data_IF_720148762030
#
_entry.id   IF_720148762030
#
_cell.length_a   1.000
_cell.length_b   1.000
_cell.length_c   1.000
_cell.angle_alpha   90.00
_cell.angle_beta   90.00
_cell.angle_gamma   90.00
#
_symmetry.space_group_name_H-M   'P 1'
#
loop_
_entity.id
_entity.type
_entity.pdbx_description
1 polymer ?
#
# COMPACT_ATOMS: atom_id res chain seq x y z
N UNK A 1 3.72 1.28 16.73
CA UNK A 1 2.48 0.60 16.25
C UNK A 1 2.58 -0.42 17.40
N UNK A 2 1.83 -0.99 17.87
CA UNK A 2 1.17 -1.89 19.46
C UNK A 2 1.69 -3.14 19.18
N UNK A 3 0.61 -3.56 18.16
CA UNK A 3 0.72 -5.28 18.00
C UNK A 3 0.06 -5.32 16.67
N UNK A 4 -1.11 -6.57 16.48
CA UNK A 4 -2.40 -6.17 15.52
C UNK A 4 -3.25 -7.07 16.16
N UNK A 5 -4.65 -6.98 15.17
CA UNK A 5 -5.65 -7.75 15.34
C UNK A 5 -5.51 -8.57 14.81
N UNK A 6 -6.14 -9.80 14.64
CA UNK A 6 -6.43 -11.04 13.65
C UNK A 6 -7.98 -11.45 13.75
N UNK A 7 -8.90 -11.32 12.55
CA UNK A 7 -10.32 -11.71 12.94
C UNK A 7 -10.57 -12.39 11.42
N UNK A 8 -10.15 -13.68 11.82
CA UNK A 8 -10.32 -14.95 10.58
C UNK A 8 -11.78 -14.75 10.08
N UNK A 9 -13.01 -14.48 10.98
CA UNK A 9 -14.26 -14.37 10.40
C UNK A 9 -14.36 -13.15 9.22
N UNK A 10 -13.75 -12.12 9.56
CA UNK A 10 -13.37 -11.52 8.32
C UNK A 10 -12.39 -11.17 7.53
N UNK A 11 -11.80 -12.08 7.56
CA UNK A 11 -10.24 -12.11 6.52
C UNK A 11 -9.30 -10.98 6.75
N UNK A 12 -9.50 -10.24 7.85
CA UNK A 12 -8.47 -9.41 8.16
C UNK A 12 -7.59 -9.71 9.17
N UNK A 13 -6.57 -8.78 8.99
CA UNK A 13 -5.41 -8.10 9.78
C UNK A 13 -4.90 -7.14 10.04
N UNK A 14 -5.08 -6.08 11.21
CA UNK A 14 -5.16 -5.23 11.10
C UNK A 14 -3.99 -4.58 12.13
N UNK A 15 -3.19 -3.26 11.86
CA UNK A 15 -2.30 -2.72 12.84
C UNK A 15 -2.78 -2.10 14.22
N UNK A 16 -2.67 -2.20 15.80
CA UNK A 16 -2.72 -1.38 16.45
C UNK A 16 -1.86 -0.52 16.92
N UNK A 17 -2.55 0.83 16.80
CA UNK A 17 -1.93 1.84 17.84
C UNK A 17 -2.35 2.29 18.99
N UNK A 18 -1.42 3.18 19.55
CA UNK A 18 -1.96 3.67 20.93
C UNK A 18 -2.53 4.92 20.49
N UNK A 19 -3.53 4.96 20.99
CA UNK A 19 -4.26 6.05 20.92
C UNK A 19 -5.28 6.12 20.09
N UNK A 20 -6.50 7.39 19.73
CA UNK A 20 -7.45 6.96 18.78
C UNK A 20 -7.32 8.41 17.72
N UNK A 21 -6.15 9.40 18.13
CA UNK A 21 -5.78 10.33 16.77
C UNK A 21 -6.64 10.30 15.62
N UNK A 22 -6.34 11.22 14.70
CA UNK A 22 -7.39 11.19 13.28
C UNK A 22 -5.94 10.24 12.81
N UNK A 23 -4.92 10.73 12.72
CA UNK A 23 -3.42 10.80 12.07
C UNK A 23 -3.52 8.84 12.36
N UNK A 24 -3.85 8.11 13.01
CA UNK A 24 -3.90 6.33 14.03
C UNK A 24 -5.28 5.98 13.17
N UNK A 25 -6.48 6.53 13.18
CA UNK A 25 -7.56 5.54 12.72
C UNK A 25 -7.51 5.46 11.14
N UNK A 26 -7.06 6.66 10.44
CA UNK A 26 -6.96 6.39 8.85
C UNK A 26 -5.82 5.39 8.80
N UNK A 27 -4.45 4.73 9.68
CA UNK A 27 -3.54 3.62 9.18
C UNK A 27 -4.04 2.26 9.58
N UNK A 28 -5.10 2.61 10.95
CA UNK A 28 -4.76 1.18 11.75
C UNK A 28 -6.03 0.93 12.65
N UNK A 29 -6.53 0.37 13.83
CA UNK A 29 -7.09 0.13 14.44
C UNK A 29 -5.81 1.42 16.13
N UNK A 30 -7.16 2.47 16.56
CA UNK A 30 -6.63 2.90 17.96
C UNK A 30 -6.94 2.45 18.75
N UNK A 31 -6.28 2.00 20.52
CA UNK A 31 -6.18 1.96 21.37
C UNK A 31 -7.01 3.13 22.51
N UNK A 32 -8.33 3.06 22.88
CA UNK A 32 -8.58 4.20 23.83
C UNK A 32 -7.76 3.82 25.09
N UNK A 33 -6.95 5.09 25.14
CA UNK A 33 -6.15 5.62 26.17
C UNK A 33 -6.48 5.65 27.86
N UNK A 34 -7.72 5.53 27.82
CA UNK A 34 -8.69 5.30 28.99
C UNK A 34 -8.95 3.72 29.65
N UNK A 35 -8.77 2.88 28.71
CA UNK A 35 -9.17 1.72 28.82
C UNK A 35 -7.80 0.77 29.36
N UNK A 36 -8.21 -0.10 29.65
CA UNK A 36 -6.69 -1.22 29.89
C UNK A 36 -6.14 -1.57 28.75
N UNK A 37 -4.46 -2.01 29.07
CA UNK A 37 -3.60 -2.02 27.33
C UNK A 37 -4.71 -3.72 27.05
N UNK A 38 -4.23 -3.82 26.19
CA UNK A 38 -4.83 -5.05 24.71
C UNK A 38 -3.64 -6.15 25.11
N UNK A 39 -2.95 -6.33 26.28
CA UNK A 39 -2.15 -7.42 26.79
C UNK A 39 -2.75 -8.32 28.02
N UNK A 40 -4.05 -8.73 27.55
CA UNK A 40 -4.86 -9.28 28.95
C UNK A 40 -4.68 -9.04 30.33
N UNK A 41 -5.41 -9.60 31.32
CA UNK A 41 -5.16 -10.07 32.65
C UNK A 41 -6.84 -10.08 33.34
N UNK A 42 -6.59 -10.55 34.80
CA UNK A 42 -7.91 -10.50 35.00
C UNK A 42 -8.60 -9.45 35.42
N UNK A 43 -9.69 -8.65 35.59
CA UNK A 43 -10.47 -7.40 35.79
C UNK A 43 -9.51 -6.71 35.00
N UNK A 44 -9.23 -6.68 33.60
CA UNK A 44 -8.93 -6.03 32.27
C UNK A 44 -9.79 -5.68 31.36
N UNK A 45 -10.44 -4.26 31.18
CA UNK A 45 -11.35 -4.05 30.00
C UNK A 45 -10.39 -3.40 28.63
N UNK A 46 -9.93 -3.83 27.57
CA UNK A 46 -9.76 -2.95 26.88
C UNK A 46 -10.28 -2.66 25.30
N UNK A 47 -10.15 -1.22 25.00
CA UNK A 47 -11.22 -0.76 23.61
C UNK A 47 -10.02 -0.61 22.51
N UNK A 48 -10.24 -1.04 21.49
CA UNK A 48 -9.59 -0.97 20.52
C UNK A 48 -10.97 -0.26 19.09
N UNK A 49 -10.42 0.53 19.00
CA UNK A 49 -11.73 1.43 17.87
C UNK A 49 -10.91 1.66 16.49
N UNK A 50 -11.70 1.60 15.02
CA UNK A 50 -11.47 1.33 13.95
C UNK A 50 -12.30 2.38 12.85
N UNK A 51 -11.86 2.78 12.02
CA UNK A 51 -13.33 3.46 10.76
C UNK A 51 -14.11 2.45 10.43
N UNK A 52 -14.87 2.95 9.96
CA UNK A 52 -16.38 2.07 9.02
C UNK A 52 -16.48 2.62 7.96
N UNK A 53 -16.07 2.26 6.75
CA UNK A 53 -16.36 2.90 4.92
C UNK A 53 -14.80 3.85 4.54
N UNK A 54 -13.74 3.62 5.31
CA UNK A 54 -13.08 4.43 5.21
C UNK A 54 -12.29 4.02 3.14
N UNK A 55 -12.42 4.53 2.33
CA UNK A 55 -12.12 4.92 1.03
C UNK A 55 -10.71 3.92 0.77
N UNK A 56 -9.56 4.57 1.49
CA UNK A 56 -8.40 3.89 1.23
C UNK A 56 -7.90 2.24 2.18
N UNK A 57 -8.85 2.40 3.01
CA UNK A 57 -8.71 0.84 4.20
C UNK A 57 -9.83 0.45 5.13
N UNK A 58 -9.91 -0.79 4.44
CA UNK A 58 -11.10 -1.45 4.93
C UNK A 58 -11.51 -1.91 6.64
N UNK A 59 -10.48 -1.63 7.64
CA UNK A 59 -10.48 -1.72 9.09
C UNK A 59 -11.47 -2.16 9.54
N UNK A 60 -12.20 -1.78 10.36
CA UNK A 60 -13.78 -2.33 10.95
C UNK A 60 -15.10 -1.85 10.49
N UNK A 61 -15.08 -1.75 8.78
CA UNK A 61 -15.99 -1.71 8.03
C UNK A 61 -17.12 -2.69 8.11
N UNK A 62 -16.28 -4.06 8.11
CA UNK A 62 -17.27 -5.12 7.93
C UNK A 62 -17.41 -6.04 9.49
N UNK A 63 -17.04 -5.21 10.62
CA UNK A 63 -17.19 -5.65 12.07
C UNK A 63 -18.80 -6.00 12.22
N UNK A 64 -19.67 -5.30 11.56
CA UNK A 64 -20.66 -6.07 11.87
C UNK A 64 -21.13 -7.25 11.59
N UNK A 65 -20.32 -8.03 10.47
CA UNK A 65 -20.16 -9.41 9.83
C UNK A 65 -19.90 -9.90 11.08
N UNK A 66 -19.47 -9.74 12.06
CA UNK A 66 -18.91 -10.57 13.49
C UNK A 66 -20.35 -11.20 14.16
N UNK A 67 -19.61 -12.67 14.90
CA UNK A 67 -21.25 -13.32 15.44
C UNK A 67 -20.53 -13.60 16.65
N UNK A 68 -21.93 -13.71 17.88
CA UNK A 68 -21.14 -14.07 19.21
C UNK A 68 -20.76 -16.01 19.07
N UNK A 69 -19.65 -16.01 19.81
CA UNK A 69 -18.82 -17.26 19.21
C UNK A 69 -17.78 -17.29 18.38
N UNK A 70 -17.80 -16.15 17.58
CA UNK A 70 -16.40 -16.03 16.79
C UNK A 70 -15.27 -15.69 17.49
N UNK A 71 -13.91 -15.83 17.09
CA UNK A 71 -12.59 -15.90 17.74
C UNK A 71 -12.36 -13.98 16.98
N UNK A 72 -11.17 -13.95 17.94
CA UNK A 72 -10.35 -12.59 17.06
C UNK A 72 -9.19 -12.69 18.21
N UNK A 73 -7.54 -12.84 17.73
CA UNK A 73 -6.70 -12.70 18.30
C UNK A 73 -5.83 -11.37 18.28
N UNK A 74 -5.75 -11.18 19.26
CA UNK A 74 -4.49 -9.91 19.29
C UNK A 74 -3.48 -10.26 19.74
N UNK A 75 -2.00 -9.87 18.90
CA UNK A 75 -1.10 -10.40 19.00
C UNK A 75 0.19 -9.07 19.78
N UNK A 76 0.33 -8.96 20.71
CA UNK A 76 1.18 -7.83 21.15
C UNK A 76 3.18 -8.42 21.64
N UNK A 77 3.79 -7.74 21.01
CA UNK A 77 5.31 -8.76 21.00
C UNK A 77 5.35 -10.22 20.29
N UNK A 78 5.50 -11.14 21.05
CA UNK A 78 5.50 -12.51 21.28
C UNK A 78 4.36 -13.38 21.81
N UNK A 79 3.17 -12.04 22.43
CA UNK A 79 2.54 -13.34 22.72
C UNK A 79 0.85 -13.07 22.45
N UNK A 80 -0.08 -14.12 21.93
CA UNK A 80 -1.20 -14.12 20.98
C UNK A 80 -1.60 -14.22 22.22
N UNK A 81 -3.05 -13.70 22.15
CA UNK A 81 -4.60 -13.21 23.38
C UNK A 81 -5.86 -13.58 22.63
N UNK A 82 -6.27 -15.09 22.59
CA UNK A 82 -7.34 -15.21 22.33
C UNK A 82 -8.78 -15.02 22.73
N UNK A 83 -9.83 -14.25 22.26
CA UNK A 83 -11.09 -13.54 22.63
C UNK A 83 -12.22 -14.91 21.73
N UNK A 84 -13.17 -14.94 22.49
CA UNK A 84 -14.55 -15.10 21.86
C UNK A 84 -15.68 -14.36 22.30
N UNK A 85 -16.14 -13.70 21.29
CA UNK A 85 -16.85 -13.09 20.68
C UNK A 85 -18.62 -13.25 22.03
N UNK A 86 -18.24 -12.46 22.80
CA UNK A 86 -19.98 -13.12 24.02
C UNK A 86 -20.94 -11.67 23.79
N UNK A 87 -20.53 -10.85 23.41
CA UNK A 87 -21.27 -9.56 23.51
C UNK A 87 -21.60 -8.73 22.24
N UNK A 88 -22.43 -8.35 21.66
CA UNK A 88 -22.85 -7.29 20.11
C UNK A 88 -23.66 -6.26 20.77
N UNK A 89 -23.57 -4.81 20.65
CA UNK A 89 -24.53 -4.05 21.11
C UNK A 89 -23.94 -2.48 20.14
N UNK A 90 -25.41 -1.79 19.92
CA UNK A 90 -25.20 -0.82 19.54
C UNK A 90 -25.54 0.37 20.76
N UNK A 91 -24.89 0.78 20.89
CA UNK A 91 -24.97 2.06 21.70
C UNK A 91 -24.71 3.62 20.88
N UNK A 92 -25.72 4.69 22.04
CA UNK A 92 -24.77 6.27 21.51
C UNK A 92 -23.43 6.35 21.94
N UNK A 93 -22.52 7.20 20.92
CA UNK A 93 -21.29 7.80 20.90
C UNK A 93 -20.92 7.97 22.47
N UNK A 94 -21.72 8.49 23.51
CA UNK A 94 -21.41 9.06 24.84
C UNK A 94 -21.47 8.25 25.71
N UNK A 95 -21.79 6.83 25.18
CA UNK A 95 -22.73 5.71 26.00
C UNK A 95 -21.35 4.91 26.42
N UNK A 96 -20.06 5.36 27.45
CA UNK A 96 -18.93 4.31 28.20
C UNK A 96 -19.24 3.08 28.53
N UNK A 97 -20.57 2.85 29.12
CA UNK A 97 -20.67 2.05 30.35
C UNK A 97 -20.37 0.58 30.00
N UNK A 98 -20.42 0.50 28.59
CA UNK A 98 -20.02 -1.32 28.34
C UNK A 98 -18.83 -1.06 28.23
N UNK A 99 -17.89 -0.42 28.68
CA UNK A 99 -16.50 -0.52 28.70
C UNK A 99 -15.97 -0.38 30.09
N UNK A 100 -16.54 -0.98 31.44
CA UNK A 100 -16.07 -0.92 32.03
C UNK A 100 -15.78 -1.78 32.56
N UNK A 101 -14.71 -1.73 33.44
CA UNK A 101 -13.90 -3.49 33.75
C UNK A 101 -15.37 -4.39 34.96
N UNK A 102 -14.97 -5.27 34.60
CA UNK A 102 -16.38 -6.33 35.25
C UNK A 102 -15.02 -7.16 35.81
N UNK A 103 -15.06 -7.44 36.96
CA UNK A 103 -13.93 -7.91 38.17
C UNK A 103 -13.59 -9.29 37.97
N UNK A 104 -12.80 -9.70 37.77
CA UNK A 104 -12.12 -10.86 37.58
C UNK A 104 -12.04 -11.14 35.93
N UNK A 105 -12.58 -10.71 34.78
CA UNK A 105 -12.61 -10.68 33.57
C UNK A 105 -11.71 -9.88 32.65
N UNK A 106 -11.39 -10.63 31.62
CA UNK A 106 -10.40 -10.47 30.60
C UNK A 106 -10.96 -10.28 29.55
N UNK A 107 -11.50 -8.94 29.39
CA UNK A 107 -12.58 -8.36 27.91
C UNK A 107 -11.79 -7.49 27.18
N UNK A 108 -12.30 -7.41 25.57
CA UNK A 108 -11.48 -6.89 24.58
C UNK A 108 -12.93 -6.32 24.27
N UNK A 109 -13.32 -5.16 23.29
CA UNK A 109 -14.07 -4.25 22.73
C UNK A 109 -14.11 -4.02 22.02
N UNK A 110 -14.59 -4.47 20.26
CA UNK A 110 -13.98 -3.87 18.96
C UNK A 110 -14.79 -2.51 19.21
N UNK A 111 -14.92 -1.67 18.37
CA UNK A 111 -15.51 -0.27 18.55
C UNK A 111 -15.86 0.17 16.80
N UNK A 112 -16.62 0.43 16.44
CA UNK A 112 -16.91 1.25 14.91
C UNK A 112 -17.92 1.99 15.03
N UNK A 113 -17.86 2.96 13.74
CA UNK A 113 -19.47 4.00 13.80
C UNK A 113 -20.35 2.75 13.10
N UNK A 114 -21.94 3.64 13.71
CA UNK A 114 -22.70 2.66 12.98
C UNK A 114 -23.69 3.74 12.95
N UNK A 115 -25.30 3.44 12.34
CA UNK A 115 -25.21 2.65 10.74
C UNK A 115 -23.89 3.38 9.83
N UNK A 116 -23.66 2.49 8.70
CA UNK A 116 -22.54 2.71 7.81
C UNK A 116 -22.97 4.08 6.84
N UNK A 117 -22.22 5.02 7.16
CA UNK A 117 -22.33 6.33 6.62
C UNK A 117 -22.76 7.22 7.25
N UNK A 118 -23.82 6.77 8.12
CA UNK A 118 -24.42 7.59 8.85
C UNK A 118 -23.92 8.30 10.09
N UNK A 119 -23.02 6.76 10.97
CA UNK A 119 -22.22 7.54 12.17
C UNK A 119 -23.04 7.69 13.52
N UNK A 120 -24.18 7.62 13.48
CA UNK A 120 -24.81 8.35 15.05
C UNK A 120 -24.70 7.40 15.68
N UNK A 121 -24.08 5.87 16.02
CA UNK A 121 -24.22 4.89 17.05
C UNK A 121 -22.77 4.65 17.11
N UNK A 122 -22.51 3.82 18.06
CA UNK A 122 -21.17 3.23 17.99
C UNK A 122 -21.57 1.34 18.06
N UNK A 123 -21.02 0.94 17.08
CA UNK A 123 -20.89 -0.75 16.99
C UNK A 123 -20.21 -1.31 18.26
N UNK A 124 -20.31 -2.12 19.22
CA UNK A 124 -19.75 -2.50 20.00
C UNK A 124 -19.55 -3.86 19.91
N UNK A 125 -18.27 -4.91 19.35
CA UNK A 125 -17.99 -6.25 19.77
C UNK A 125 -17.14 -6.77 20.89
N UNK A 126 -18.05 -7.23 21.59
CA UNK A 126 -17.14 -7.57 22.93
C UNK A 126 -16.49 -8.93 23.16
N UNK A 127 -15.43 -9.72 23.37
CA UNK A 127 -15.17 -10.75 23.57
C UNK A 127 -14.21 -11.07 24.64
N UNK A 128 -14.42 -12.15 25.38
CA UNK A 128 -14.06 -12.76 26.52
C UNK A 128 -12.59 -13.59 26.23
N UNK A 129 -11.70 -13.16 27.16
CA UNK A 129 -10.74 -14.02 27.21
C UNK A 129 -11.05 -15.48 26.91
N UNK A 130 -10.19 -16.74 25.75
CA UNK A 130 -10.13 -17.86 26.14
C UNK A 130 -9.26 -18.81 26.21
N UNK A 131 -8.44 -19.62 26.00
CA UNK A 131 -7.29 -20.46 26.57
C UNK A 131 -6.80 -20.26 24.74
N UNK A 132 -5.65 -19.52 24.42
CA UNK A 132 -5.21 -20.33 23.41
C UNK A 132 -4.44 -21.05 22.80
N UNK A 133 -4.86 -21.58 21.64
CA UNK A 133 -4.38 -23.24 21.26
C UNK A 133 -3.70 -22.90 20.03
N UNK A 134 -2.66 -23.78 19.73
CA UNK A 134 -1.74 -24.04 18.74
C UNK A 134 -2.31 -23.98 17.20
N UNK A 135 -2.93 -24.78 17.09
CA UNK A 135 -4.48 -25.19 16.04
C UNK A 135 -4.91 -23.66 16.19
N UNK A 136 -5.18 -22.94 16.33
CA UNK A 136 -5.92 -21.15 16.48
C UNK A 136 -4.45 -20.38 15.84
N UNK A 137 -3.30 -20.93 16.20
CA UNK A 137 -2.12 -19.88 15.87
C UNK A 137 -1.93 -20.30 13.93
N UNK A 138 -2.63 -21.29 13.67
CA UNK A 138 -2.97 -21.26 11.95
C UNK A 138 -3.61 -20.41 11.21
N UNK A 139 -4.91 -20.37 12.22
CA UNK A 139 -6.12 -19.88 11.56
C UNK A 139 -6.10 -18.11 11.61
N UNK A 140 -5.20 -17.77 12.57
CA UNK A 140 -4.53 -16.55 12.96
C UNK A 140 -3.70 -15.98 11.79
N UNK A 141 -2.70 -17.10 11.41
CA UNK A 141 -1.55 -16.93 10.25
C UNK A 141 -2.01 -16.81 9.19
N UNK A 142 -3.13 -18.37 8.66
CA UNK A 142 -3.70 -17.99 7.73
C UNK A 142 -4.31 -16.80 6.77
N UNK A 143 -4.84 -15.66 7.90
CA UNK A 143 -5.78 -14.56 7.24
C UNK A 143 -4.93 -13.29 6.29
N UNK A 144 -2.95 -13.85 6.45
CA UNK A 144 -2.22 -13.23 5.36
C UNK A 144 -2.47 -13.82 4.20
N UNK A 145 -3.31 -14.18 2.90
CA UNK A 145 -3.66 -14.02 1.80
C UNK A 145 -3.94 -12.59 1.67
N UNK A 146 -2.72 -12.91 0.12
CA UNK A 146 -2.33 -11.16 -0.47
C UNK A 146 -3.52 -11.93 -1.79
N UNK A 147 -4.87 -11.80 -1.59
CA UNK A 147 -5.63 -12.44 -3.45
C UNK A 147 -4.87 -11.59 -3.80
N UNK A 148 -3.73 -11.48 -4.55
CA UNK A 148 -3.71 -11.27 -6.22
C UNK A 148 -4.69 -11.63 -7.16
N UNK A 149 -5.84 -10.74 -7.60
CA UNK A 149 -6.96 -11.52 -8.41
C UNK A 149 -6.05 -11.91 -9.63
N UNK A 150 -6.56 -13.56 -10.14
CA UNK A 150 -5.54 -13.99 -11.14
C UNK A 150 -6.36 -13.30 -12.53
N UNK A 151 -6.85 -12.29 -12.87
CA UNK A 151 -7.27 -11.84 -13.76
C UNK A 151 -6.16 -10.31 -14.43
N UNK A 152 -5.78 -10.04 -13.23
CA UNK A 152 -4.45 -9.27 -13.64
C UNK A 152 -3.35 -9.71 -13.90
N UNK A 153 -3.02 -10.88 -13.48
CA UNK A 153 -1.94 -11.83 -13.85
C UNK A 153 -2.01 -12.24 -15.26
N UNK A 154 -2.69 -12.08 -16.03
CA UNK A 154 -3.12 -13.00 -17.07
C UNK A 154 -2.35 -12.10 -18.13
N UNK A 155 -3.25 -11.19 -17.68
CA UNK A 155 -2.68 -9.48 -19.23
C UNK A 155 -1.34 -8.95 -18.65
N UNK A 156 -1.39 -8.83 -17.45
CA UNK A 156 0.44 -8.68 -16.87
C UNK A 156 1.47 -9.54 -17.98
N UNK A 157 1.11 -10.52 -17.59
CA UNK A 157 1.92 -11.92 -18.31
C UNK A 157 2.13 -11.70 -19.78
N UNK A 158 0.82 -11.66 -20.47
CA UNK A 158 0.51 -11.18 -22.26
C UNK A 158 1.22 -9.91 -22.16
N UNK A 159 1.77 -8.90 -21.05
CA UNK A 159 1.53 -7.44 -21.96
C UNK A 159 3.82 -7.35 -21.56
N UNK A 160 3.96 -8.85 -20.56
CA UNK A 160 5.66 -9.01 -20.59
C UNK A 160 5.79 -9.37 -22.22
N UNK A 161 5.60 -10.96 -22.28
CA UNK A 161 5.43 -11.55 -23.42
C UNK A 161 5.42 -10.68 -24.80
N UNK A 162 4.67 -9.87 -24.93
CA UNK A 162 4.70 -9.27 -25.74
C UNK A 162 5.76 -8.25 -25.82
N UNK A 163 5.96 -7.33 -24.99
CA UNK A 163 7.23 -6.46 -25.07
C UNK A 163 7.96 -7.08 -25.21
N UNK A 164 9.16 -8.27 -24.64
CA UNK A 164 10.07 -9.39 -25.11
C UNK A 164 10.08 -9.76 -26.53
N UNK A 165 8.46 -10.19 -26.84
CA UNK A 165 8.97 -10.38 -28.29
C UNK A 165 9.09 -9.49 -29.37
N UNK A 166 8.43 -7.90 -29.43
CA UNK A 166 8.44 -6.47 -30.27
C UNK A 166 10.29 -6.46 -29.54
N UNK A 167 11.14 -6.47 -28.51
CA UNK A 167 12.08 -6.15 -28.18
C UNK A 167 13.28 -7.28 -28.84
N UNK A 168 12.79 -8.46 -29.19
CA UNK A 168 13.34 -9.94 -30.01
C UNK A 168 13.41 -8.91 -31.39
N UNK A 169 12.27 -8.94 -31.91
CA UNK A 169 11.69 -8.61 -33.70
C UNK A 169 12.66 -7.17 -33.43
N UNK A 170 12.88 -6.41 -33.24
CA UNK A 170 13.36 -5.12 -33.14
C UNK A 170 14.82 -5.70 -33.26
N UNK A 171 15.81 -6.46 -32.29
CA UNK A 171 16.81 -6.89 -32.39
C UNK A 171 17.61 -7.74 -33.85
N UNK A 172 16.28 -8.40 -33.95
CA UNK A 172 16.30 -9.44 -35.41
C UNK A 172 16.47 -8.70 -36.72
N UNK A 173 15.63 -7.55 -36.58
CA UNK A 173 15.60 -6.59 -37.59
C UNK A 173 16.84 -5.62 -38.02
N UNK A 174 17.02 -4.96 -36.79
CA UNK A 174 18.32 -4.69 -37.17
C UNK A 174 19.92 -5.32 -37.46
N UNK A 175 19.50 -6.52 -36.98
CA UNK A 175 21.12 -7.39 -37.25
C UNK A 175 20.44 -7.73 -39.02
N UNK A 176 19.60 -7.83 -39.68
CA UNK A 176 19.49 -7.95 -41.01
C UNK A 176 19.71 -6.89 -41.59
N UNK A 177 19.53 -5.67 -41.38
CA UNK A 177 19.60 -4.37 -41.75
C UNK A 177 21.65 -4.25 -41.60
N UNK A 178 22.11 -4.66 -40.88
CA UNK A 178 23.31 -4.99 -40.46
C UNK A 178 24.17 -5.59 -41.52
N UNK A 179 23.49 -6.72 -42.30
CA UNK A 179 24.11 -7.77 -43.07
C UNK A 179 23.77 -7.32 -44.53
N UNK A 180 22.57 -6.53 -44.45
CA UNK A 180 22.20 -6.08 -46.30
C UNK A 180 23.52 -5.33 -46.47
N UNK A 181 23.63 -4.04 -46.00
CA UNK A 181 24.47 -3.53 -46.14
C UNK A 181 26.41 -3.81 -46.30
N UNK A 182 26.65 -5.00 -45.90
CA UNK A 182 27.93 -5.46 -45.95
C UNK A 182 28.42 -6.48 -47.44
N UNK A 183 26.75 -6.76 -47.86
CA UNK A 183 26.47 -7.45 -49.20
C UNK A 183 26.70 -5.98 -50.55
N UNK A 184 26.71 -4.62 -50.55
CA UNK A 184 26.48 -3.84 -51.37
C UNK A 184 28.52 -3.14 -51.25
N UNK A 185 28.98 -3.63 -50.16
CA UNK A 185 30.44 -3.13 -50.57
C UNK A 185 31.38 -3.99 -50.76
N UNK A 186 30.65 -4.90 -51.72
CA UNK A 186 32.35 -6.42 -52.23
C UNK A 186 31.58 -6.47 -53.69
N UNK A 187 30.86 -5.08 -54.10
CA UNK A 187 31.11 -5.27 -55.55
C UNK A 187 31.24 -4.76 -56.44
N UNK A 188 32.14 -3.87 -56.35
CA UNK A 188 32.92 -3.06 -57.89
C UNK A 188 34.71 -2.53 -57.52
N UNK A 189 35.00 -3.51 -58.25
CA UNK A 189 36.53 -3.20 -58.76
C UNK A 189 36.88 -4.10 -59.92
N UNK A 190 36.36 -2.80 -60.82
CA UNK A 190 37.69 -3.20 -61.89
C UNK A 190 37.25 -2.32 -62.99
N UNK A 191 38.26 -1.25 -63.02
CA UNK A 191 38.98 -0.83 -64.61
C UNK A 191 38.48 0.40 -65.02
N UNK A 192 38.59 1.18 -65.31
CA UNK A 192 39.81 1.64 -66.09
C UNK A 192 40.33 2.99 -65.88
N UNK A 193 41.79 3.37 -66.59
CA UNK A 193 42.84 4.48 -65.95
C UNK A 193 42.23 5.23 -67.04
N UNK A 194 42.44 7.09 -66.94
CA UNK A 194 43.38 7.76 -67.92
C UNK A 194 43.39 8.72 -67.21
N UNK A 195 44.30 9.75 -67.23
CA UNK A 195 45.13 10.65 -67.06
C UNK A 195 44.87 11.60 -67.83
N UNK A 196 45.54 12.58 -68.11
CA UNK A 196 45.35 14.32 -67.03
C UNK A 196 44.73 15.59 -67.80
N UNK A 197 44.24 16.21 -67.08
CA UNK A 197 44.63 17.71 -67.28
C UNK A 197 43.88 19.07 -66.72
N UNK A 198 44.27 19.87 -65.89
CA UNK A 198 44.39 21.44 -66.26
C UNK A 198 43.44 21.81 -65.17
N UNK A 199 43.76 22.59 -64.65
CA UNK A 199 43.86 23.98 -63.80
C UNK A 199 42.82 24.26 -63.21
N UNK A 200 43.91 24.93 -61.87
CA UNK A 200 43.25 25.58 -60.64
C UNK A 200 43.21 27.27 -61.20
N UNK A 201 43.08 28.60 -60.32
CA UNK A 201 42.15 28.97 -59.42
C UNK A 201 41.26 29.61 -59.32
N UNK A 202 40.85 30.48 -58.43
CA UNK A 202 40.82 30.50 -56.74
C UNK A 202 39.38 30.47 -55.73
N UNK A 203 40.06 30.55 -54.76
CA UNK A 203 39.02 30.93 -53.48
C UNK A 203 38.74 32.71 -53.21
N UNK A 204 38.24 33.28 -52.73
CA UNK A 204 38.44 34.02 -51.69
C UNK A 204 37.52 33.44 -50.12
N UNK A 205 38.26 33.52 -49.12
CA UNK A 205 37.92 33.38 -48.03
C UNK A 205 36.70 34.75 -47.44
N UNK A 206 35.95 34.82 -46.84
CA UNK A 206 36.02 35.74 -45.95
C UNK A 206 34.52 35.26 -44.31
N UNK A 207 34.72 34.76 -43.80
CA UNK A 207 35.04 35.88 -42.11
C UNK A 207 33.75 36.65 -41.37
N UNK A 208 33.53 36.10 -40.52
CA UNK A 208 33.08 37.08 -39.01
C UNK A 208 31.62 36.57 -38.79
N UNK A 209 31.42 36.25 -37.28
CA UNK A 209 32.24 36.51 -35.96
C UNK A 209 30.81 37.12 -35.23
N UNK A 210 31.11 36.55 -34.18
CA UNK A 210 30.64 37.42 -32.93
C UNK A 210 29.12 36.99 -32.11
N UNK A 211 28.88 36.09 -31.16
CA UNK A 211 29.24 36.78 -29.93
C UNK A 211 28.01 37.78 -29.61
N UNK A 212 26.77 37.05 -28.19
CA UNK A 212 26.48 38.14 -27.31
C UNK A 212 25.83 37.01 -26.62
N UNK A 213 26.08 36.90 -25.29
CA UNK A 213 26.02 37.37 -23.89
C UNK A 213 25.25 38.53 -23.71
N UNK A 214 24.34 37.74 -22.64
CA UNK A 214 24.07 38.55 -21.57
C UNK A 214 23.31 38.15 -20.98
N UNK A 215 22.86 37.54 -19.69
CA UNK A 215 22.97 38.22 -18.21
C UNK A 215 21.81 39.33 -18.06
N UNK A 216 21.40 39.00 -16.75
CA UNK A 216 20.65 39.44 -16.18
C UNK A 216 19.93 38.95 -15.28
N UNK A 217 19.97 38.37 -13.29
CA UNK A 217 20.35 39.16 -12.45
C UNK A 217 18.55 39.35 -11.96
N UNK A 218 17.76 38.92 -11.11
CA UNK A 218 16.70 39.03 -9.89
C UNK A 218 16.69 40.45 -9.08
N UNK A 219 16.29 40.81 -8.04
CA UNK A 219 15.49 40.24 -7.45
C UNK A 219 14.49 41.28 -6.30
N UNK A 220 13.72 40.81 -5.30
CA UNK A 220 12.89 41.93 -4.59
C UNK A 220 11.94 40.72 -4.18
N UNK A 221 12.01 40.65 -2.81
CA UNK A 221 11.99 40.73 -1.23
C UNK A 221 10.52 41.73 -1.61
N UNK A 222 9.98 41.67 -0.60
CA UNK A 222 9.04 41.93 0.71
C UNK A 222 7.61 41.41 1.27
N UNK A 223 7.35 41.18 2.21
CA UNK A 223 7.30 41.33 3.58
C UNK A 223 5.87 40.96 4.11
N UNK A 224 5.66 40.50 5.11
CA UNK A 224 4.68 40.28 6.27
C UNK A 224 4.20 41.23 6.77
N UNK A 225 2.94 41.97 7.31
CA UNK A 225 2.13 40.70 8.25
C UNK A 225 0.99 40.82 8.44
N UNK A 226 0.12 39.73 9.08
CA UNK A 226 -0.51 40.53 10.13
C UNK A 226 -1.24 38.83 10.60
#
# INVERSE_FOLDING_TARGET
MMGYITMPRLHETLPIYHGTAEKVLQIGIGHLEQTSLPVGGASTHAALSGHRGLPTAKLFTDLNLMKKGDKFYITILKDTYAYQVDKITTVLPTDAKQLAIEPGKDLVTLITCTPYAVNTHRLLVRGHRIPYTPQQQNDAKSTFHVDIPLQYLLPSLALIALLIAWHLWQRHERRRRQSGSAKVASGDSSSTAIEPDGDLPPQPANTNNQSHSSRRKGPGRHVRPA
#
